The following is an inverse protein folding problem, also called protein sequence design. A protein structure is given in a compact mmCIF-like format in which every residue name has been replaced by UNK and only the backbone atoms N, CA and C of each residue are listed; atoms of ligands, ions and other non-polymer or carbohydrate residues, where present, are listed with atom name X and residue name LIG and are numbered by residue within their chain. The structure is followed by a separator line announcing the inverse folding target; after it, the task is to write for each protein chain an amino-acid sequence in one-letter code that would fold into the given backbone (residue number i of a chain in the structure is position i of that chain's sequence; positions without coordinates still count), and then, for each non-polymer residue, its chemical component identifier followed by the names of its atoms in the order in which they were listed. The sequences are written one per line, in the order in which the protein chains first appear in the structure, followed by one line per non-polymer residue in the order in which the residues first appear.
data_IF_846491077529
#
_entry.id   IF_846491077529
#
_cell.length_a   1.000
_cell.length_b   1.000
_cell.length_c   1.000
_cell.angle_alpha   90.00
_cell.angle_beta   90.00
_cell.angle_gamma   90.00
#
_symmetry.space_group_name_H-M   'P 1'
#
loop_
_entity.id
_entity.type
_entity.pdbx_description
1 polymer ?
#
# COMPACT_ATOMS: atom_id res chain seq x y z
N UNK A 1 46.39 -3.40 2.73
CA UNK A 1 44.95 -3.78 2.77
C UNK A 1 44.59 -4.66 2.22
N UNK A 2 44.46 -6.53 2.42
CA UNK A 2 44.42 -7.70 1.82
C UNK A 2 43.37 -7.31 1.03
N UNK A 3 43.74 -8.53 -0.44
CA UNK A 3 42.30 -8.08 -1.43
C UNK A 3 41.25 -8.65 -1.13
N UNK A 4 41.51 -9.89 -0.14
CA UNK A 4 40.06 -10.19 0.59
C UNK A 4 39.12 -9.42 1.23
N UNK A 5 39.84 -8.68 2.00
CA UNK A 5 39.45 -7.30 2.96
C UNK A 5 38.91 -6.47 1.91
N UNK A 6 38.86 -6.21 0.96
CA UNK A 6 38.12 -5.36 -0.13
C UNK A 6 37.13 -6.01 -0.47
N UNK A 7 37.23 -7.15 -0.96
CA UNK A 7 35.58 -7.78 -1.44
C UNK A 7 34.73 -7.98 -0.50
N UNK A 8 35.46 -8.40 1.15
CA UNK A 8 34.39 -8.29 2.20
C UNK A 8 33.28 -7.02 2.40
N UNK A 9 34.45 -5.90 2.49
CA UNK A 9 34.06 -4.97 2.51
C UNK A 9 32.77 -3.87 1.17
N UNK A 10 33.17 -4.53 0.26
CA UNK A 10 32.44 -3.77 -0.88
C UNK A 10 31.18 -5.22 -0.64
N UNK A 11 31.47 -6.26 -0.03
CA UNK A 11 29.74 -7.15 -0.44
C UNK A 11 28.86 -6.41 0.49
N UNK A 12 29.35 -5.83 1.93
CA UNK A 12 29.06 -5.34 2.89
C UNK A 12 27.88 -3.98 2.18
N UNK A 13 28.80 -3.03 1.56
CA UNK A 13 28.22 -2.02 1.18
C UNK A 13 27.02 -1.94 -0.04
N UNK A 14 27.14 -3.20 -0.58
CA UNK A 14 26.49 -3.94 -2.00
C UNK A 14 24.66 -4.18 -1.36
N UNK A 15 25.15 -5.33 -0.03
CA UNK A 15 24.06 -5.77 0.62
C UNK A 15 23.20 -4.70 1.08
N UNK A 16 24.04 -3.50 1.90
CA UNK A 16 23.53 -2.36 2.96
C UNK A 16 22.21 -1.54 1.44
N UNK A 17 23.03 -1.27 0.35
CA UNK A 17 22.16 -0.55 -1.01
C UNK A 17 21.29 -1.06 -1.02
N UNK A 18 20.95 -2.54 -1.43
CA UNK A 18 20.05 -3.35 -1.76
C UNK A 18 18.95 -3.19 -0.62
N UNK A 19 19.51 -3.29 0.65
CA UNK A 19 18.34 -3.26 2.12
C UNK A 19 17.81 -1.70 1.97
N UNK A 20 18.80 -0.51 2.05
CA UNK A 20 18.10 0.75 1.45
C UNK A 20 17.08 1.10 0.67
N UNK A 21 17.47 0.78 -0.96
CA UNK A 21 16.49 0.73 -1.76
C UNK A 21 15.34 0.27 -1.38
N UNK A 22 15.33 -0.84 -0.62
CA UNK A 22 13.66 -1.22 -0.37
C UNK A 22 13.37 -1.24 0.31
N UNK A 23 13.54 -0.62 1.59
CA UNK A 23 13.04 -0.05 2.50
C UNK A 23 12.51 1.68 1.78
N UNK A 24 13.49 2.25 0.92
CA UNK A 24 13.14 3.57 0.05
C UNK A 24 11.53 3.60 -0.49
N UNK A 25 11.88 2.18 -1.11
CA UNK A 25 10.56 2.13 -2.25
C UNK A 25 9.29 1.55 -1.66
N UNK A 26 9.41 0.87 -0.44
CA UNK A 26 8.24 0.38 0.52
C UNK A 26 7.68 1.52 1.22
N UNK A 27 8.53 2.83 1.53
CA UNK A 27 8.39 4.28 2.27
C UNK A 27 6.95 4.94 1.01
N UNK A 28 7.81 5.47 -0.40
CA UNK A 28 7.45 5.72 -1.08
C UNK A 28 5.75 5.58 -1.40
N UNK A 29 5.80 4.16 -1.54
CA UNK A 29 4.79 2.77 -1.92
C UNK A 29 3.45 4.07 -0.55
N UNK A 30 4.16 3.55 0.54
CA UNK A 30 3.41 3.78 2.01
C UNK A 30 2.86 5.41 1.72
N UNK A 31 3.36 6.20 1.07
CA UNK A 31 3.25 7.86 1.20
C UNK A 31 2.25 7.39 -0.20
N UNK A 32 2.03 7.22 -1.13
CA UNK A 32 1.23 7.27 -2.04
C UNK A 32 -0.05 6.85 -1.54
N UNK A 33 0.01 5.26 -0.83
CA UNK A 33 -1.69 4.75 -0.75
C UNK A 33 -1.72 5.87 0.29
N UNK A 34 -1.40 6.47 1.40
CA UNK A 34 -2.08 7.29 2.27
C UNK A 34 -2.12 8.75 1.84
N UNK A 35 -1.80 9.28 0.71
CA UNK A 35 -2.47 10.26 -0.23
C UNK A 35 -3.49 9.43 -1.02
N UNK A 36 -3.84 8.45 -1.68
CA UNK A 36 -4.70 7.98 -2.46
C UNK A 36 -5.89 7.63 -1.43
N UNK A 37 -5.64 7.34 -0.38
CA UNK A 37 -7.04 7.15 0.76
C UNK A 37 -7.18 8.38 1.22
N UNK A 38 -6.47 9.54 1.22
CA UNK A 38 -6.60 10.91 1.86
C UNK A 38 -7.87 11.32 0.47
N UNK A 39 -7.45 11.25 -0.29
CA UNK A 39 -8.24 11.56 -1.63
C UNK A 39 -9.67 10.68 -1.79
N UNK A 40 -9.22 9.80 -1.30
CA UNK A 40 -10.84 8.95 -1.69
C UNK A 40 -11.67 8.58 -0.61
N UNK A 41 -11.11 9.56 0.75
CA UNK A 41 -11.97 9.44 2.07
C UNK A 41 -13.26 10.97 1.24
N UNK A 42 -12.54 11.82 0.68
CA UNK A 42 -13.34 12.84 0.41
C UNK A 42 -14.86 12.12 -0.48
N UNK A 43 -15.90 12.78 -0.01
CA UNK A 43 -17.40 12.37 -0.51
C UNK A 43 -17.54 12.59 -1.73
N UNK A 44 -16.44 13.09 -2.68
CA UNK A 44 -17.03 13.03 -4.46
C UNK A 44 -16.71 11.47 -4.56
N UNK A 45 -15.86 10.62 -4.24
CA UNK A 45 -15.42 9.55 -4.64
C UNK A 45 -16.09 8.35 -4.14
N UNK A 46 -16.87 8.96 -2.83
CA UNK A 46 -18.16 7.31 -2.32
C UNK A 46 -18.88 6.64 -3.15
N UNK A 47 -19.41 7.43 -3.85
CA UNK A 47 -20.55 7.18 -5.01
C UNK A 47 -19.79 5.78 -6.08
N UNK A 48 -18.71 6.44 -6.10
CA UNK A 48 -18.01 5.28 -7.38
C UNK A 48 -17.48 3.75 -6.28
N UNK A 49 -16.78 3.93 -5.30
CA UNK A 49 -16.24 3.33 -4.42
C UNK A 49 -17.46 2.43 -4.07
N UNK A 50 -18.46 2.69 -3.98
CA UNK A 50 -19.69 2.02 -3.62
C UNK A 50 -20.36 0.55 -4.98
N UNK A 51 -19.92 1.35 -6.35
CA UNK A 51 -20.12 0.86 -7.55
C UNK A 51 -19.24 -0.36 -7.36
N UNK A 52 -18.38 -0.26 -6.62
CA UNK A 52 -16.70 -1.16 -7.52
C UNK A 52 -16.55 -2.01 -6.05
N UNK A 53 -17.29 -1.97 -4.93
CA UNK A 53 -17.76 -2.62 -4.02
C UNK A 53 -18.87 -3.75 -3.98
N UNK A 54 -18.46 -5.08 -3.99
CA UNK A 54 -19.80 -6.01 -3.58
C UNK A 54 -19.89 -6.72 -2.41
N UNK A 55 -20.68 -6.07 -1.54
CA UNK A 55 -20.68 -6.48 0.06
C UNK A 55 -21.51 -7.85 0.16
N UNK A 56 -21.72 -8.29 -0.70
CA UNK A 56 -22.20 -9.84 -1.21
C UNK A 56 -20.73 -10.55 -0.97
N UNK A 57 -19.58 -9.90 -1.60
CA UNK A 57 -18.56 -10.71 -2.11
C UNK A 57 -17.75 -10.74 0.02
N UNK A 58 -16.80 -11.49 -0.42
CA UNK A 58 -15.95 -11.37 1.10
C UNK A 58 -15.05 -10.30 1.25
N UNK A 59 -15.19 -9.46 1.74
CA UNK A 59 -14.01 -8.10 2.61
C UNK A 59 -12.62 -8.62 1.47
N UNK A 60 -12.16 -9.73 1.31
CA UNK A 60 -10.52 -10.00 1.14
C UNK A 60 -10.86 -9.57 -0.22
N UNK A 61 -11.85 -10.01 -0.83
CA UNK A 61 -12.26 -9.39 -2.63
C UNK A 61 -12.19 -8.21 -2.91
N UNK A 62 -13.19 -7.60 -1.67
CA UNK A 62 -13.44 -5.98 -2.25
C UNK A 62 -12.00 -4.78 -1.29
N UNK A 63 -11.01 -5.90 -1.13
CA UNK A 63 -9.75 -5.39 -0.73
C UNK A 63 -8.97 -5.32 -1.79
N UNK A 64 -9.21 -6.30 -2.43
CA UNK A 64 -8.09 -6.72 -3.27
C UNK A 64 -8.79 -5.55 -4.66
N UNK A 65 -9.99 -5.74 -4.71
CA UNK A 65 -10.63 -4.61 -6.03
C UNK A 65 -10.08 -3.10 -5.49
N UNK A 66 -9.82 -2.64 -4.43
CA UNK A 66 -9.54 -1.35 -3.85
C UNK A 66 -8.37 -0.99 -3.95
N UNK A 67 -7.28 -2.33 -3.39
CA UNK A 67 -6.11 -2.20 -4.35
C UNK A 67 -5.89 -1.71 -5.51
N UNK A 68 -6.37 -2.80 -6.14
CA UNK A 68 -6.39 -2.82 -7.85
C UNK A 68 -6.62 -1.51 -8.04
N UNK A 69 -7.80 -0.62 -8.07
CA UNK A 69 -7.99 0.60 -8.78
C UNK A 69 -7.31 1.60 -8.33
N UNK A 70 -7.05 1.35 -6.85
CA UNK A 70 -6.40 3.29 -6.35
C UNK A 70 -5.02 2.98 -5.93
N UNK A 71 -4.41 1.64 -6.59
CA UNK A 71 -2.92 1.30 -6.20
C UNK A 71 -2.85 1.12 -4.69
N UNK A 72 -3.82 1.01 -3.55
CA UNK A 72 -3.77 1.21 -2.14
C UNK A 72 -3.02 0.03 -1.93
N UNK A 73 -2.52 0.41 -0.57
CA UNK A 73 -1.85 -1.38 0.64
C UNK A 73 -2.86 -1.71 1.12
N UNK A 74 -2.44 -2.97 1.84
CA UNK A 74 -3.53 -3.77 1.79
C UNK A 74 -4.07 -2.97 3.69
N UNK A 75 -3.47 -2.40 4.27
CA UNK A 75 -3.92 -1.57 5.83
C UNK A 75 -5.19 -0.29 5.20
N UNK A 76 -4.51 0.43 3.98
CA UNK A 76 -5.67 1.65 3.61
C UNK A 76 -6.63 0.86 3.20
N UNK A 77 -6.97 -0.02 2.03
CA UNK A 77 -7.83 -0.43 1.11
C UNK A 77 -8.97 -1.32 2.67
N UNK A 78 -8.35 -1.75 3.23
CA UNK A 78 -9.22 -2.64 4.77
C UNK A 78 -9.91 -1.32 5.00
N UNK A 79 -9.36 -0.02 6.11
CA UNK A 79 -9.46 1.09 6.10
C UNK A 79 -10.80 2.15 5.78
N UNK A 80 -10.82 1.93 4.36
CA UNK A 80 -11.33 2.34 3.23
C UNK A 80 -12.94 1.63 3.31
N UNK A 81 -12.38 0.48 3.22
CA UNK A 81 -13.66 -0.71 3.12
C UNK A 81 -14.31 -0.69 4.60
N UNK A 82 -13.68 -0.24 6.01
CA UNK A 82 -14.26 -0.26 7.10
C UNK A 82 -15.05 1.07 7.20
N UNK A 83 -14.22 2.32 6.76
CA UNK A 83 -15.19 3.33 6.52
C UNK A 83 -16.49 3.16 5.90
N UNK A 84 -16.54 2.49 4.85
CA UNK A 84 -17.54 2.38 3.80
C UNK A 84 -18.78 1.98 4.49
N UNK A 85 -18.39 0.54 5.31
CA UNK A 85 -19.19 -0.53 6.09
C UNK A 85 -20.19 0.47 7.11
N UNK A 86 -19.03 1.24 7.59
CA UNK A 86 -19.45 2.01 8.75
C UNK A 86 -20.73 2.98 8.11
N UNK A 87 -20.48 3.90 7.33
CA UNK A 87 -21.44 4.97 6.98
C UNK A 87 -22.43 4.09 6.36
N UNK A 88 -22.74 2.84 5.77
CA UNK A 88 -23.41 2.55 5.51
C UNK A 88 -24.46 1.40 6.55
N UNK A 89 -24.11 1.50 7.84
CA UNK A 89 -24.57 1.04 9.39
C UNK A 89 -24.52 -0.31 8.99
N UNK A 90 -23.78 -1.14 8.35
CA UNK A 90 -23.06 -2.07 7.68
C UNK A 90 -21.97 -2.91 8.94
#
# INVERSE_FOLDING_TARGET
MNMNTIYVMLGFIFVYAIISSVLDKNKQRKAKSKEALERLQSKSYRKELERLIDFSQSDALNIATLRKAYFLQYPEAKKLLEIIKKDRGI
#
